data_IF_040480769279
#
_entry.id   IF_040480769279
#
_cell.length_a   1.000
_cell.length_b   1.000
_cell.length_c   1.000
_cell.angle_alpha   90.00
_cell.angle_beta   90.00
_cell.angle_gamma   90.00
#
_symmetry.space_group_name_H-M   'P 1'
#
loop_
_entity.id
_entity.type
_entity.pdbx_description
1 polymer ?
#
# COMPACT_ATOMS: atom_id res chain seq x y z
N UNK A 1 -1.96 39.96 -58.38
CA UNK A 1 -2.03 39.70 -57.21
C UNK A 1 -2.00 37.99 -56.56
N UNK A 2 -1.43 37.48 -56.93
CA UNK A 2 -1.29 35.63 -56.87
C UNK A 2 -0.68 35.08 -56.12
N UNK A 3 0.25 35.66 -55.44
CA UNK A 3 1.90 35.12 -54.59
C UNK A 3 1.24 34.83 -53.55
N UNK A 4 0.32 35.54 -52.36
CA UNK A 4 0.14 35.21 -50.95
C UNK A 4 -0.50 34.23 -50.51
N UNK A 5 -0.95 33.29 -51.37
CA UNK A 5 -1.93 32.09 -51.07
C UNK A 5 -1.39 31.29 -50.77
N UNK A 6 0.53 30.80 -51.39
CA UNK A 6 1.14 29.36 -50.91
C UNK A 6 1.97 29.64 -49.36
N UNK A 7 2.56 30.86 -49.54
CA UNK A 7 3.21 30.84 -47.86
C UNK A 7 2.55 30.47 -46.62
N UNK A 8 1.04 30.21 -46.16
CA UNK A 8 0.41 29.81 -45.12
C UNK A 8 0.25 28.63 -45.01
N UNK A 9 0.28 27.43 -46.72
CA UNK A 9 0.32 26.05 -46.61
C UNK A 9 1.14 25.17 -46.16
N UNK A 10 2.65 26.29 -46.35
CA UNK A 10 4.37 25.87 -46.05
C UNK A 10 4.31 25.45 -44.37
N UNK A 11 3.81 27.34 -44.10
CA UNK A 11 4.17 27.54 -42.42
C UNK A 11 3.12 25.88 -41.90
N UNK A 12 2.04 25.90 -41.61
CA UNK A 12 1.18 24.88 -41.60
C UNK A 12 1.88 23.07 -41.50
N UNK A 13 2.31 23.01 -42.83
CA UNK A 13 2.86 21.66 -42.81
C UNK A 13 4.27 21.71 -42.27
N UNK A 14 4.92 22.62 -41.89
CA UNK A 14 6.23 23.09 -40.91
C UNK A 14 5.71 22.38 -39.41
N UNK A 15 4.65 23.32 -39.06
CA UNK A 15 4.18 22.54 -37.67
C UNK A 15 3.26 22.03 -37.56
N UNK A 16 2.68 21.35 -38.01
CA UNK A 16 2.54 19.46 -38.07
C UNK A 16 3.74 18.88 -37.93
N UNK A 17 4.68 19.12 -38.78
CA UNK A 17 5.83 18.37 -38.81
C UNK A 17 6.54 18.13 -38.03
N UNK A 18 6.70 19.35 -37.18
CA UNK A 18 7.10 19.90 -35.37
C UNK A 18 6.68 19.10 -34.71
N UNK A 19 5.26 19.02 -34.88
CA UNK A 19 4.33 18.49 -33.83
C UNK A 19 4.22 16.69 -33.72
N UNK A 20 4.28 16.15 -35.04
CA UNK A 20 5.01 14.84 -35.18
C UNK A 20 6.22 14.52 -34.44
N UNK A 21 7.39 15.39 -35.18
CA UNK A 21 8.49 14.98 -34.45
C UNK A 21 8.63 14.83 -32.78
N UNK A 22 7.98 16.06 -31.93
CA UNK A 22 7.70 16.27 -31.08
C UNK A 22 6.88 15.41 -29.90
N UNK A 23 5.87 14.49 -30.95
CA UNK A 23 5.19 13.07 -30.35
C UNK A 23 6.06 12.48 -30.39
N UNK A 24 6.85 11.99 -31.18
CA UNK A 24 7.89 11.16 -31.81
C UNK A 24 8.80 10.71 -31.05
N UNK A 25 9.68 11.91 -30.53
CA UNK A 25 10.31 11.82 -29.31
C UNK A 25 10.01 11.72 -28.17
N UNK A 26 8.70 12.36 -27.82
CA UNK A 26 7.96 12.21 -26.62
C UNK A 26 7.73 10.45 -26.58
N UNK A 27 7.37 9.69 -27.49
CA UNK A 27 7.43 8.31 -27.45
C UNK A 27 8.59 7.34 -27.59
N UNK A 28 9.74 7.89 -27.93
CA UNK A 28 11.34 7.45 -28.32
C UNK A 28 11.74 7.25 -26.75
N UNK A 29 11.30 8.88 -26.09
CA UNK A 29 11.65 8.89 -24.24
C UNK A 29 10.76 7.94 -23.83
N UNK A 30 9.62 7.11 -24.02
CA UNK A 30 9.11 6.30 -23.35
C UNK A 30 9.86 4.80 -23.50
N UNK A 31 11.24 4.83 -24.30
CA UNK A 31 11.51 3.66 -24.47
C UNK A 31 12.33 2.88 -23.07
N UNK A 32 10.94 2.85 -22.16
CA UNK A 32 11.80 2.73 -20.77
C UNK A 32 12.54 0.99 -20.88
N UNK A 33 13.92 1.40 -20.25
CA UNK A 33 14.63 0.54 -19.88
C UNK A 33 14.01 -0.39 -19.21
N UNK A 34 13.50 -1.63 -19.87
CA UNK A 34 12.45 -2.56 -18.66
C UNK A 34 13.49 -2.70 -17.90
N UNK A 35 13.38 -2.12 -16.67
CA UNK A 35 14.25 -2.26 -15.29
C UNK A 35 13.83 -3.50 -14.76
N UNK A 36 14.13 -4.88 -14.51
CA UNK A 36 14.07 -6.00 -14.38
C UNK A 36 13.36 -5.45 -13.11
N UNK A 37 12.30 -6.23 -12.18
CA UNK A 37 11.96 -6.33 -11.32
C UNK A 37 13.01 -6.70 -10.25
N UNK A 38 12.89 -5.77 -8.90
CA UNK A 38 14.17 -6.17 -7.98
C UNK A 38 13.02 -7.38 -7.61
N UNK A 39 12.12 -7.95 -7.36
CA UNK A 39 11.49 -9.04 -6.78
C UNK A 39 11.69 -10.15 -7.14
N UNK A 40 11.86 -11.09 -6.53
CA UNK A 40 11.70 -12.27 -7.80
C UNK A 40 10.20 -12.86 -8.08
N UNK A 41 10.57 -13.15 -9.14
CA UNK A 41 8.92 -13.86 -9.54
C UNK A 41 8.31 -14.52 -7.98
N UNK A 42 7.01 -14.56 -8.29
CA UNK A 42 6.35 -15.38 -7.68
C UNK A 42 6.40 -15.74 -5.66
N UNK A 43 7.48 -14.78 -5.76
CA UNK A 43 8.01 -14.56 -4.03
C UNK A 43 7.03 -13.95 -2.98
N UNK A 44 6.74 -14.40 -2.24
CA UNK A 44 5.74 -13.49 -1.18
C UNK A 44 6.80 -12.66 -0.68
N UNK A 45 6.32 -11.61 -0.60
CA UNK A 45 7.22 -10.30 0.33
C UNK A 45 6.19 -10.29 1.18
N UNK A 46 6.98 -10.29 2.79
CA UNK A 46 5.69 -9.89 4.27
C UNK A 46 6.64 -8.00 4.05
N UNK A 47 5.79 -7.81 4.48
CA UNK A 47 5.68 -6.23 4.88
C UNK A 47 5.14 -5.87 6.57
N UNK A 48 5.80 -5.72 7.50
CA UNK A 48 5.49 -5.64 8.64
C UNK A 48 5.18 -4.29 9.13
N UNK A 49 4.20 -4.00 9.83
CA UNK A 49 4.40 -2.64 10.74
C UNK A 49 4.67 -2.51 12.02
N UNK A 50 6.39 -2.88 11.85
CA UNK A 50 6.86 -2.79 13.37
C UNK A 50 7.80 -1.42 13.69
N UNK A 51 7.51 -1.18 15.11
CA UNK A 51 7.74 0.11 15.63
C UNK A 51 8.73 -0.19 16.80
N UNK A 52 8.29 -0.47 17.83
CA UNK A 52 8.80 -1.10 19.06
C UNK A 52 9.04 -2.40 19.17
N UNK A 53 8.54 -3.03 18.40
CA UNK A 53 8.45 -4.37 18.85
C UNK A 53 9.45 -5.56 18.86
N UNK A 54 10.98 -4.78 18.32
CA UNK A 54 12.31 -5.26 18.38
C UNK A 54 13.27 -4.50 18.41
N UNK A 55 14.20 -4.75 18.88
CA UNK A 55 15.40 -4.60 19.62
C UNK A 55 16.23 -4.10 18.19
N UNK A 56 16.06 -2.70 17.82
CA UNK A 56 16.74 -2.58 16.49
C UNK A 56 18.13 -2.43 15.98
N UNK A 57 18.42 -2.35 17.61
CA UNK A 57 20.38 -2.65 17.75
C UNK A 57 20.86 -3.89 17.71
N UNK A 58 20.03 -4.90 18.09
CA UNK A 58 20.46 -6.52 18.38
C UNK A 58 19.52 -7.47 17.54
N UNK A 59 19.87 -7.83 16.37
CA UNK A 59 19.11 -8.71 15.70
C UNK A 59 18.93 -9.84 16.20
N UNK A 60 20.06 -10.61 17.05
CA UNK A 60 20.10 -11.74 17.82
C UNK A 60 18.53 -12.17 18.33
N UNK A 61 17.66 -10.95 19.40
CA UNK A 61 16.26 -10.80 20.03
C UNK A 61 15.76 -10.74 18.99
N UNK A 62 15.62 -10.49 17.64
CA UNK A 62 14.14 -10.77 16.45
C UNK A 62 13.70 -11.55 16.34
N UNK A 63 12.71 -11.50 16.48
CA UNK A 63 11.80 -12.84 16.31
C UNK A 63 12.09 -13.64 14.95
N UNK A 64 12.25 -14.96 15.02
CA UNK A 64 12.69 -16.12 13.98
C UNK A 64 12.19 -16.00 12.62
N UNK A 65 10.92 -15.57 12.67
CA UNK A 65 10.58 -15.19 11.63
C UNK A 65 11.14 -14.31 10.33
N UNK A 66 11.55 -12.97 11.55
CA UNK A 66 12.03 -11.52 10.73
C UNK A 66 13.29 -11.86 10.44
N UNK A 67 14.01 -12.38 10.91
CA UNK A 67 15.28 -13.05 11.03
C UNK A 67 15.43 -13.80 9.61
N UNK A 68 14.45 -14.86 9.63
CA UNK A 68 14.25 -15.59 8.59
C UNK A 68 14.39 -15.23 7.12
N UNK A 69 12.92 -14.04 7.28
CA UNK A 69 12.53 -13.52 6.04
C UNK A 69 13.81 -12.43 5.24
N UNK A 70 14.64 -12.11 6.78
CA UNK A 70 15.52 -10.40 6.03
C UNK A 70 16.99 -11.96 5.73
N UNK A 71 16.72 -12.90 5.61
CA UNK A 71 17.90 -13.52 5.38
C UNK A 71 19.10 -13.72 6.37
N UNK A 72 18.73 -13.54 7.73
CA UNK A 72 20.13 -13.57 8.40
C UNK A 72 20.04 -14.72 8.99
N UNK A 73 19.77 -15.90 8.84
CA UNK A 73 19.85 -16.84 9.13
C UNK A 73 20.66 -17.86 7.94
N UNK A 74 21.75 -18.51 8.64
CA UNK A 74 21.93 -19.77 7.06
C UNK A 74 21.77 -19.70 5.69
N UNK A 75 22.97 -18.83 4.65
CA UNK A 75 21.96 -18.61 3.67
C UNK A 75 22.04 -19.93 2.53
N UNK A 76 21.99 -21.19 3.47
CA UNK A 76 22.12 -22.58 2.67
C UNK A 76 20.28 -23.01 3.12
N UNK A 77 19.83 -22.23 3.17
CA UNK A 77 18.17 -22.46 3.33
C UNK A 77 17.09 -21.97 2.39
N UNK A 78 16.47 -22.77 1.56
CA UNK A 78 15.58 -22.22 0.82
C UNK A 78 14.67 -21.15 1.66
N UNK A 79 14.10 -20.16 1.49
CA UNK A 79 13.03 -18.95 2.15
C UNK A 79 12.02 -19.10 1.16
N UNK A 80 10.94 -19.05 1.94
CA UNK A 80 9.42 -19.16 1.15
C UNK A 80 9.01 -17.70 1.20
N UNK A 81 9.75 -16.98 2.05
CA UNK A 81 9.46 -15.53 1.65
C UNK A 81 10.10 -14.71 1.61
N UNK A 82 10.72 -13.27 1.23
CA UNK A 82 11.31 -11.90 1.74
C UNK A 82 10.66 -11.01 2.45
N UNK A 83 11.26 -10.49 3.44
CA UNK A 83 10.78 -9.32 4.26
C UNK A 83 11.20 -8.41 3.54
N UNK A 84 10.16 -7.40 3.70
CA UNK A 84 10.76 -6.00 3.25
C UNK A 84 10.86 -4.56 4.79
N UNK A 85 11.30 -4.38 5.09
CA UNK A 85 11.69 -3.44 6.43
C UNK A 85 11.32 -2.38 6.33
N UNK A 86 10.57 -1.07 6.67
CA UNK A 86 10.87 0.15 7.10
C UNK A 86 11.18 0.15 8.51
N UNK A 87 12.00 1.24 8.77
CA UNK A 87 12.52 1.78 10.10
C UNK A 87 11.98 3.15 10.44
N UNK A 88 11.31 3.32 11.76
CA UNK A 88 10.92 3.94 12.54
C UNK A 88 11.09 4.81 13.52
N UNK A 89 12.62 4.48 14.05
CA UNK A 89 13.16 4.92 14.99
C UNK A 89 13.99 6.19 15.18
N UNK A 90 14.41 6.04 13.67
CA UNK A 90 15.50 7.87 13.24
C UNK A 90 15.35 8.19 11.83
N UNK A 91 14.76 8.99 11.64
CA UNK A 91 14.89 9.61 9.91
C UNK A 91 16.47 9.69 9.61
N UNK A 92 17.63 10.15 10.08
CA UNK A 92 19.15 9.80 10.41
C UNK A 92 19.99 8.80 10.52
N UNK A 93 19.38 7.89 10.23
CA UNK A 93 20.05 6.14 10.61
C UNK A 93 20.83 6.20 9.13
N UNK A 94 22.33 6.03 10.28
CA UNK A 94 23.06 5.78 8.97
C UNK A 94 23.37 4.22 9.33
N UNK A 95 24.03 3.36 8.31
CA UNK A 95 24.02 1.84 8.84
C UNK A 95 23.92 1.50 9.72
N UNK A 96 23.86 0.32 10.35
CA UNK A 96 24.00 -0.95 9.41
C UNK A 96 23.52 -1.13 8.12
N UNK A 97 22.05 -0.87 8.03
CA UNK A 97 20.82 -1.51 6.73
C UNK A 97 20.20 -0.59 6.61
N UNK A 98 20.34 -0.53 5.21
CA UNK A 98 19.87 0.81 4.06
C UNK A 98 18.37 0.10 3.88
N UNK A 99 17.66 0.42 4.71
CA UNK A 99 15.99 0.47 5.04
C UNK A 99 15.88 2.15 4.75
N UNK A 100 14.47 1.87 3.79
CA UNK A 100 14.16 3.80 3.89
C UNK A 100 13.38 3.63 5.72
N UNK A 101 13.42 4.93 5.98
CA UNK A 101 12.84 5.46 7.11
C UNK A 101 11.50 5.70 6.41
N UNK A 102 10.28 5.44 7.42
CA UNK A 102 9.33 5.31 6.94
C UNK A 102 8.51 6.43 8.28
N UNK A 103 8.16 7.68 8.36
CA UNK A 103 7.57 8.84 9.33
C UNK A 103 6.26 8.05 9.72
N UNK A 104 5.58 7.87 10.81
CA UNK A 104 4.77 7.15 11.68
C UNK A 104 3.90 8.21 11.65
N UNK A 105 2.87 8.16 9.61
CA UNK A 105 1.53 8.72 10.08
C UNK A 105 0.63 7.28 9.92
N UNK A 106 -0.47 7.47 10.11
CA UNK A 106 -1.36 6.64 10.30
C UNK A 106 -1.28 5.20 10.65
N UNK A 107 -0.13 4.88 11.77
CA UNK A 107 -0.34 4.30 13.12
C UNK A 107 -0.04 2.92 11.78
N UNK A 108 -0.62 1.48 11.51
CA UNK A 108 0.05 0.61 11.07
C UNK A 108 -0.23 0.83 9.34
N UNK A 109 -1.31 1.44 9.08
CA UNK A 109 -1.15 1.49 7.62
C UNK A 109 -0.44 2.66 6.72
N UNK A 110 0.04 3.13 7.42
CA UNK A 110 1.18 4.28 7.04
C UNK A 110 2.03 3.85 6.59
N UNK A 111 2.67 2.32 7.00
CA UNK A 111 3.52 1.60 6.63
C UNK A 111 3.36 1.04 5.40
N UNK A 112 2.34 0.42 5.08
CA UNK A 112 1.17 -0.45 4.66
C UNK A 112 0.99 0.09 3.38
N UNK A 113 0.55 1.68 3.00
CA UNK A 113 0.35 2.86 1.79
C UNK A 113 1.40 3.29 1.62
N UNK A 114 2.92 3.47 2.52
CA UNK A 114 4.41 3.92 1.89
C UNK A 114 4.93 2.89 0.85
N UNK A 115 4.45 1.52 1.48
CA UNK A 115 5.26 0.36 0.60
C UNK A 115 4.46 0.57 -0.84
N UNK A 116 3.10 0.80 -1.10
CA UNK A 116 2.27 0.39 -2.21
C UNK A 116 2.82 1.97 -2.92
N UNK A 117 2.54 3.11 -2.12
CA UNK A 117 3.43 4.18 -2.90
C UNK A 117 5.01 4.18 -3.64
N UNK A 118 6.31 3.55 -2.74
CA UNK A 118 7.59 3.28 -3.41
C UNK A 118 7.61 2.46 -4.32
N UNK A 119 7.04 1.79 -4.48
CA UNK A 119 6.66 0.26 -5.09
C UNK A 119 5.65 0.09 -6.26
N UNK A 120 4.94 1.21 -6.59
CA UNK A 120 3.54 0.87 -7.56
C UNK A 120 3.87 0.54 -8.83
N UNK A 121 4.86 0.76 -9.80
CA UNK A 121 5.05 0.54 -10.66
C UNK A 121 6.18 -0.93 -10.66
N UNK A 122 6.59 -1.16 -9.71
CA UNK A 122 7.45 -2.61 -9.35
C UNK A 122 7.08 -3.47 -8.39
N UNK A 123 5.80 -3.49 -7.98
CA UNK A 123 5.19 -4.06 -6.80
C UNK A 123 5.45 -5.69 -6.89
N UNK A 124 5.77 -6.25 -5.77
CA UNK A 124 6.22 -8.08 -5.59
C UNK A 124 4.66 -8.76 -6.36
N UNK A 125 4.80 -10.03 -6.84
CA UNK A 125 3.63 -10.59 -7.31
C UNK A 125 1.98 -11.10 -6.00
N UNK A 126 2.95 -11.29 -4.84
CA UNK A 126 2.26 -11.69 -4.08
C UNK A 126 2.94 -10.73 -2.40
N UNK A 127 1.90 -9.96 -1.52
CA UNK A 127 2.34 -9.22 -0.41
C UNK A 127 1.63 -9.58 0.55
N UNK A 128 2.01 -9.54 1.65
CA UNK A 128 1.38 -10.06 2.90
C UNK A 128 1.91 -8.69 3.73
N UNK A 129 0.67 -8.06 3.95
CA UNK A 129 0.78 -6.74 5.10
C UNK A 129 0.32 -7.35 6.69
N UNK A 130 1.16 -7.51 7.83
CA UNK A 130 1.22 -8.09 8.54
C UNK A 130 1.16 -6.87 10.06
N UNK A 131 0.92 -7.05 10.62
CA UNK A 131 1.14 -6.12 12.41
C UNK A 131 2.87 -6.80 12.90
N UNK A 132 3.59 -5.67 13.71
CA UNK A 132 5.05 -5.97 14.19
C UNK A 132 5.16 -7.50 14.84
N UNK A 133 3.60 -7.35 16.07
CA UNK A 133 3.92 -8.90 16.59
C UNK A 133 2.79 -9.85 15.96
N UNK A 134 2.51 -10.46 14.68
CA UNK A 134 1.47 -11.17 13.73
C UNK A 134 0.99 -12.57 14.63
N UNK A 135 1.63 -12.65 15.36
CA UNK A 135 1.42 -14.10 16.05
C UNK A 135 0.12 -13.73 17.50
N UNK A 136 -0.01 -12.57 17.59
CA UNK A 136 -1.13 -12.26 18.63
C UNK A 136 -2.37 -11.98 17.66
N UNK A 137 -2.15 -11.91 16.27
CA UNK A 137 -3.61 -11.59 15.57
C UNK A 137 -3.74 -12.92 14.84
N UNK A 138 -3.09 -13.80 14.46
CA UNK A 138 -3.36 -14.70 13.54
C UNK A 138 -1.95 -16.02 14.44
N UNK A 139 -2.46 -16.79 14.74
CA UNK A 139 -1.37 -17.94 15.39
C UNK A 139 -0.65 -18.19 14.54
N UNK A 140 -0.67 -18.78 13.19
CA UNK A 140 -0.22 -19.37 12.11
C UNK A 140 0.05 -18.37 10.93
N UNK A 141 0.40 -16.81 11.19
CA UNK A 141 0.64 -16.25 9.75
C UNK A 141 1.41 -16.67 8.58
N UNK A 142 1.77 -17.11 8.95
CA UNK A 142 3.20 -17.95 7.30
C UNK A 142 2.65 -19.39 7.06
N UNK A 143 2.16 -19.90 7.77
CA UNK A 143 1.32 -21.01 7.28
C UNK A 143 0.63 -20.68 7.03
N UNK A 144 -0.79 -19.85 7.11
CA UNK A 144 -2.13 -19.69 6.11
C UNK A 144 -2.08 -18.96 5.03
N UNK A 145 -1.04 -18.11 4.50
CA UNK A 145 -0.05 -17.94 3.23
C UNK A 145 -0.14 -18.78 2.15
N UNK A 146 0.59 -19.96 2.90
CA UNK A 146 1.00 -21.06 1.96
C UNK A 146 0.13 -22.12 1.67
N UNK A 147 -1.45 -21.99 2.15
CA UNK A 147 -2.72 -21.94 1.89
C UNK A 147 -3.53 -21.20 0.92
N UNK A 148 -2.99 -20.14 0.66
CA UNK A 148 -3.89 -19.15 -0.53
C UNK A 148 -3.46 -19.61 -1.84
N UNK A 149 -4.60 -20.18 -2.60
CA UNK A 149 -4.63 -20.10 -3.89
C UNK A 149 -3.92 -19.10 -4.40
N UNK A 150 -3.06 -19.48 -5.97
CA UNK A 150 -2.85 -18.73 -6.53
C UNK A 150 -4.11 -17.76 -7.51
N UNK A 151 -5.12 -18.02 -7.27
CA UNK A 151 -6.59 -17.42 -7.95
C UNK A 151 -6.77 -16.05 -7.12
N UNK A 152 -6.49 -15.95 -6.02
CA UNK A 152 -7.20 -15.31 -4.69
C UNK A 152 -6.53 -13.85 -4.54
N UNK A 153 -6.91 -12.74 -5.02
CA UNK A 153 -6.08 -11.52 -5.29
C UNK A 153 -6.41 -10.94 -4.21
N UNK A 154 -7.12 -11.08 -3.24
CA UNK A 154 -6.93 -10.44 -1.64
C UNK A 154 -7.36 -11.66 -0.79
N UNK A 155 -7.32 -11.62 0.47
CA UNK A 155 -7.63 -12.55 1.67
C UNK A 155 -7.36 -11.83 2.74
N UNK A 156 -8.03 -11.46 3.83
CA UNK A 156 -7.37 -11.16 5.54
C UNK A 156 -7.07 -12.70 6.06
N UNK A 157 -5.70 -12.29 6.62
CA UNK A 157 -5.94 -13.85 7.38
C UNK A 157 -5.82 -13.20 8.86
N UNK A 158 -6.57 -12.47 9.08
CA UNK A 158 -6.52 -11.96 10.42
C UNK A 158 -8.62 -12.04 10.72
N UNK A 159 -9.09 -13.28 10.42
CA UNK A 159 -10.39 -13.18 9.92
C UNK A 159 -11.07 -13.47 11.47
N UNK A 160 -10.88 -13.93 12.89
CA UNK A 160 -11.47 -13.88 14.11
C UNK A 160 -11.53 -12.33 14.64
N UNK A 161 -10.91 -11.38 14.14
CA UNK A 161 -10.76 -9.85 14.53
C UNK A 161 -12.01 -9.02 13.42
N UNK A 162 -11.68 -9.15 12.36
CA UNK A 162 -12.28 -8.50 11.69
C UNK A 162 -14.01 -8.54 11.23
N UNK A 163 -14.71 -10.01 11.40
CA UNK A 163 -15.72 -10.98 11.18
C UNK A 163 -16.51 -10.00 12.65
N UNK A 164 -16.22 -9.62 14.10
CA UNK A 164 -16.68 -9.40 15.29
C UNK A 164 -16.83 -8.07 15.55
N UNK A 165 -16.36 -7.08 14.56
CA UNK A 165 -15.76 -5.64 15.21
C UNK A 165 -16.49 -4.88 13.76
N UNK A 166 -17.87 -4.71 13.83
CA UNK A 166 -18.51 -3.67 13.50
C UNK A 166 -18.18 -2.48 13.25
N UNK A 167 -18.14 -1.25 12.13
CA UNK A 167 -17.71 0.23 12.34
C UNK A 167 -18.32 1.21 13.41
N UNK A 168 -19.69 0.22 14.02
CA UNK A 168 -20.07 1.04 14.61
C UNK A 168 -19.73 1.07 16.16
N UNK A 169 -18.99 0.29 16.58
CA UNK A 169 -18.35 0.11 17.65
C UNK A 169 -17.25 0.74 18.53
N UNK A 170 -16.76 1.58 17.46
CA UNK A 170 -15.76 2.31 17.63
C UNK A 170 -16.06 3.34 18.44
N UNK A 171 -15.39 4.47 18.60
CA UNK A 171 -15.27 5.76 19.02
C UNK A 171 -16.22 6.80 18.03
N UNK A 172 -16.98 7.45 18.70
CA UNK A 172 -18.14 8.70 18.19
C UNK A 172 -17.55 10.07 17.98
N UNK A 173 -17.78 10.45 17.22
CA UNK A 173 -17.67 11.99 16.87
C UNK A 173 -18.55 12.90 18.08
N UNK A 174 -18.36 13.54 19.07
CA UNK A 174 -19.04 14.19 20.08
C UNK A 174 -20.09 15.59 19.19
N UNK A 175 -19.16 15.68 18.16
CA UNK A 175 -20.35 17.14 17.65
C UNK A 175 -21.51 16.42 16.22
N UNK A 176 -21.18 15.17 16.17
CA UNK A 176 -22.83 14.78 15.01
C UNK A 176 -22.74 13.66 15.42
N UNK A 177 -22.08 12.17 16.52
CA UNK A 177 -22.27 10.90 17.23
C UNK A 177 -22.08 10.29 16.12
N UNK A 178 -21.72 10.39 14.59
CA UNK A 178 -21.17 9.11 13.95
C UNK A 178 -19.56 8.80 14.85
N UNK A 179 -19.70 7.19 14.19
CA UNK A 179 -18.31 6.95 14.73
C UNK A 179 -17.20 7.25 13.65
N UNK A 180 -16.13 7.76 14.51
CA UNK A 180 -14.85 8.02 13.85
C UNK A 180 -14.30 7.02 12.03
N UNK A 181 -14.30 5.82 12.87
CA UNK A 181 -13.99 4.71 11.69
C UNK A 181 -14.81 4.88 10.53
N UNK A 182 -16.40 5.26 10.56
CA UNK A 182 -16.69 5.57 9.21
C UNK A 182 -16.51 6.97 8.75
N UNK A 183 -16.25 7.93 9.81
CA UNK A 183 -15.70 8.79 9.08
C UNK A 183 -14.48 8.74 7.94
N UNK A 184 -13.16 8.36 8.57
CA UNK A 184 -12.56 7.57 8.52
C UNK A 184 -12.75 6.65 6.67
N UNK A 185 -13.23 5.97 6.54
CA UNK A 185 -13.55 5.07 5.42
C UNK A 185 -14.03 5.88 4.20
N UNK A 186 -15.09 6.51 4.71
CA UNK A 186 -16.10 7.42 4.05
C UNK A 186 -15.32 8.65 3.34
N UNK A 187 -13.73 9.23 3.83
CA UNK A 187 -12.91 10.10 3.43
C UNK A 187 -11.99 9.45 2.41
N UNK A 188 -11.40 7.93 2.62
CA UNK A 188 -10.38 7.05 2.27
C UNK A 188 -11.16 7.10 0.90
N UNK A 189 -12.85 6.35 0.95
CA UNK A 189 -13.14 5.97 -0.47
C UNK A 189 -13.34 7.10 -1.47
N UNK A 190 -13.75 8.72 -0.54
CA UNK A 190 -13.75 9.75 -1.29
C UNK A 190 -12.65 10.02 -2.33
N UNK A 191 -11.03 9.82 -1.74
CA UNK A 191 -9.77 9.57 -2.17
C UNK A 191 -9.54 8.57 -3.63
N UNK A 192 -10.53 7.60 -3.58
CA UNK A 192 -10.37 7.06 -4.67
C UNK A 192 -11.57 7.42 -5.68
N UNK A 193 -12.10 8.16 -5.73
CA UNK A 193 -13.43 8.87 -6.01
C UNK A 193 -14.90 7.87 -5.75
N UNK A 194 -14.99 7.28 -5.02
CA UNK A 194 -16.08 6.81 -4.75
C UNK A 194 -17.12 7.31 -3.92
N UNK A 195 -18.16 7.16 -4.09
CA UNK A 195 -19.63 8.26 -3.29
C UNK A 195 -19.63 6.79 -2.01
N UNK A 196 -18.63 7.42 -0.92
CA UNK A 196 -18.66 6.76 0.37
C UNK A 196 -20.06 6.02 0.95
N UNK A 197 -20.95 7.11 0.90
CA UNK A 197 -22.18 6.41 1.35
C UNK A 197 -22.90 5.68 0.85
N UNK A 198 -22.95 5.20 -0.61
CA UNK A 198 -23.27 4.17 -1.31
C UNK A 198 -22.50 3.07 -1.25
N UNK A 199 -20.85 2.89 -0.56
CA UNK A 199 -20.10 2.19 -0.86
C UNK A 199 -20.11 1.49 1.06
N UNK A 200 -20.30 2.02 1.79
CA UNK A 200 -20.84 2.11 3.29
C UNK A 200 -22.37 1.79 3.60
N UNK A 201 -22.85 1.10 4.64
CA UNK A 201 -23.76 1.41 5.53
C UNK A 201 -23.68 1.49 7.02
N UNK A 202 -24.17 2.78 7.02
CA UNK A 202 -24.42 3.23 8.47
C UNK A 202 -25.55 2.65 9.25
N UNK A 203 -26.18 1.84 8.58
CA UNK A 203 -27.34 1.01 9.58
C UNK A 203 -26.96 0.23 9.91
N UNK A 204 -25.92 -0.69 8.85
CA UNK A 204 -26.09 -2.28 9.26
C UNK A 204 -24.42 -2.77 9.83
N UNK A 205 -24.94 -3.58 10.89
CA UNK A 205 -23.94 -4.27 11.83
C UNK A 205 -22.72 -5.49 10.88
N UNK A 206 -22.88 -5.68 9.45
CA UNK A 206 -22.28 -6.27 9.03
C UNK A 206 -21.93 -5.47 7.66
N UNK A 207 -20.31 -5.42 7.04
CA UNK A 207 -19.62 -5.34 6.18
C UNK A 207 -20.69 -5.17 5.21
N UNK A 208 -20.99 -4.78 3.78
CA UNK A 208 -21.41 -5.07 2.63
C UNK A 208 -20.06 -6.17 2.03
N UNK A 209 -20.46 -7.74 1.24
CA UNK A 209 -19.73 -8.61 1.23
C UNK A 209 -18.71 -7.54 0.16
N UNK A 210 -18.82 -6.44 -0.41
CA UNK A 210 -18.05 -5.98 -1.59
C UNK A 210 -17.44 -4.71 -0.93
N UNK A 211 -17.81 -4.57 0.60
CA UNK A 211 -16.41 -3.05 0.75
C UNK A 211 -15.02 -3.04 0.32
N UNK A 212 -15.19 -2.04 -0.18
CA UNK A 212 -13.70 -1.29 -1.20
C UNK A 212 -12.37 -1.22 -0.05
N UNK A 213 -13.15 -0.77 1.14
CA UNK A 213 -11.81 -0.49 2.20
C UNK A 213 -12.28 -1.27 3.74
N UNK A 214 -11.25 -1.56 4.51
CA UNK A 214 -11.31 -1.82 5.43
C UNK A 214 -10.14 -1.13 6.39
N UNK A 215 -10.69 -0.55 7.58
CA UNK A 215 -9.80 0.68 8.15
C UNK A 215 -9.93 0.28 9.52
N UNK A 216 -9.77 -1.36 9.91
CA UNK A 216 -9.30 -1.69 11.44
C UNK A 216 -8.20 -1.93 11.65
N UNK A 217 -7.76 -1.60 12.76
CA UNK A 217 -6.58 -1.43 13.37
C UNK A 217 -5.97 -3.45 13.52
N UNK A 218 -4.95 -3.54 13.56
CA UNK A 218 -4.38 -5.02 13.41
C UNK A 218 -4.40 -5.54 12.20
N UNK A 219 -5.20 -5.14 10.83
CA UNK A 219 -5.71 -5.87 9.78
C UNK A 219 -4.05 -6.65 9.31
N UNK A 220 -4.46 -7.64 9.12
CA UNK A 220 -3.24 -9.07 8.61
C UNK A 220 -3.75 -8.94 7.56
N UNK A 221 -3.14 -9.11 5.94
CA UNK A 221 -4.04 -9.53 4.83
C UNK A 221 -2.79 -9.90 3.31
N UNK A 222 -3.37 -10.46 3.13
CA UNK A 222 -2.28 -10.99 1.91
C UNK A 222 -3.23 -10.28 0.37
N UNK A 223 -2.51 -10.01 -0.03
CA UNK A 223 -2.61 -9.13 -1.43
C UNK A 223 -2.07 -9.79 -2.85
N UNK A 224 -2.61 -9.58 -3.88
CA UNK A 224 -1.74 -9.85 -5.11
C UNK A 224 -1.26 -8.41 -5.50
N UNK A 225 -0.52 -7.94 -6.82
CA UNK A 225 -0.51 -6.99 -7.53
C UNK A 225 -1.47 -6.34 -8.11
N UNK A 226 -2.27 -7.45 -8.96
CA UNK A 226 -3.35 -6.81 -10.02
C UNK A 226 -4.31 -6.42 -8.91
N UNK A 227 -4.83 -6.24 -7.59
CA UNK A 227 -5.30 -6.28 -6.36
C UNK A 227 -4.92 -4.64 -6.56
N UNK A 228 -3.90 -4.39 -6.03
CA UNK A 228 -3.50 -2.89 -5.78
C UNK A 228 -3.47 -2.23 -7.24
N UNK A 229 -3.14 -2.80 -8.29
CA UNK A 229 -2.91 -2.18 -9.90
C UNK A 229 -4.58 -1.90 -10.37
N UNK A 230 -5.33 -2.44 -9.93
CA UNK A 230 -7.00 -1.59 -10.04
C UNK A 230 -7.28 -0.35 -9.99
N UNK A 231 -6.13 0.08 -8.74
CA UNK A 231 -6.04 1.80 -8.56
C UNK A 231 -5.06 2.02 -9.29
N UNK A 232 -5.24 3.56 -9.46
CA UNK A 232 -4.10 4.19 -10.31
C UNK A 232 -3.03 4.55 -9.24
N UNK A 233 -1.21 4.78 -10.03
CA UNK A 233 -0.69 5.12 -8.84
C UNK A 233 -1.49 7.37 -8.32
N UNK A 234 -1.64 8.05 -9.24
CA UNK A 234 -1.93 9.08 -8.61
C UNK A 234 -3.65 9.12 -7.34
N UNK A 235 -4.44 7.54 -7.72
CA UNK A 235 -5.27 7.23 -6.32
C UNK A 235 -4.67 6.95 -5.30
N UNK A 236 -3.15 6.24 -5.27
CA UNK A 236 -2.95 5.09 -4.41
C UNK A 236 -2.07 6.93 -3.89
N UNK A 237 -1.70 7.67 -4.31
CA UNK A 237 -0.45 8.87 -4.40
C UNK A 237 -1.47 9.85 -3.42
N UNK A 238 -3.16 10.17 -3.38
CA UNK A 238 -3.71 11.13 -3.00
C UNK A 238 -4.07 10.40 -2.17
N UNK A 239 -4.15 9.05 -1.34
CA UNK A 239 -4.30 8.14 -0.28
C UNK A 239 -3.08 8.82 0.81
N UNK A 240 -1.93 8.11 0.06
CA UNK A 240 -0.52 8.51 0.97
C UNK A 240 -0.75 9.79 1.51
N UNK A 241 -0.99 11.05 0.60
CA UNK A 241 -0.18 12.64 1.03
C UNK A 241 -1.80 12.83 1.74
N UNK A 242 -2.73 12.18 1.90
CA UNK A 242 -3.84 12.89 2.66
C UNK A 242 -3.59 13.04 3.77
N UNK A 243 -4.14 14.14 5.00
CA UNK A 243 -4.26 14.39 6.38
C UNK A 243 -5.69 13.48 6.64
N UNK A 244 -5.09 12.19 7.26
CA UNK A 244 -6.44 11.45 7.70
C UNK A 244 -6.61 11.60 9.31
N UNK A 245 -5.98 12.66 9.60
CA UNK A 245 -6.65 13.45 10.53
C UNK A 245 -8.02 14.27 10.65
N UNK A 246 -8.63 14.13 11.99
CA UNK A 246 -8.83 13.18 12.54
C UNK A 246 -9.25 12.03 12.55
N UNK A 247 -10.06 12.04 11.33
CA UNK A 247 -11.02 10.26 11.64
C UNK A 247 -10.22 9.44 11.73
N UNK A 248 -8.85 9.00 11.13
CA UNK A 248 -7.96 7.73 11.03
C UNK A 248 -6.74 7.74 11.93
N UNK A 249 -7.12 9.01 12.82
CA UNK A 249 -5.83 8.72 13.85
C UNK A 249 -6.60 7.67 15.16
N UNK A 250 -5.92 7.08 16.26
CA UNK A 250 -6.23 6.68 16.86
C UNK A 250 -6.59 7.80 18.28
N UNK A 251 -7.59 7.30 19.07
CA UNK A 251 -8.10 8.08 20.13
C UNK A 251 -6.98 8.88 21.29
N UNK A 252 -5.90 7.96 21.19
CA UNK A 252 -4.24 8.34 22.12
C UNK A 252 -3.60 9.68 21.14
N UNK A 253 -3.35 9.90 20.42
CA UNK A 253 -3.05 10.75 19.28
C UNK A 253 -3.93 12.31 19.35
N UNK A 254 -4.69 12.72 19.93
CA UNK A 254 -5.40 13.93 19.92
C UNK A 254 -5.46 14.56 21.47
#
# INVERSE_FOLDING_TARGET
MLRIRNYNIYILLIFIGLLLILNLYKLQSTSSVIKSSRWKKDRLVVIPAIYKEIDWLNHSKWPKWLRYGLDLFNKNQSRIYDVYLYQRFDPKSNPPFNWPYSINVHEESGIYLKFIYDFYHDLPDKMLFIHGNPFQHTLHPFEAIQCIRDDVFYTSINNLWIQNHPWTSQVRDPIDNQTLMYKCAKYLLSLFGFDGDSQLNPHHIQPKEHSVVSAMCCAQFYVRKERILHYTYEQWSAVYNASLQPYCASPLDR
#
